data_IF_937678913803
#
_entry.id   IF_937678913803
#
_cell.length_a   1.000
_cell.length_b   1.000
_cell.length_c   1.000
_cell.angle_alpha   90.00
_cell.angle_beta   90.00
_cell.angle_gamma   90.00
#
_symmetry.space_group_name_H-M   'P 1'
#
loop_
_entity.id
_entity.type
_entity.pdbx_description
1 polymer ?
#
# COMPACT_ATOMS: atom_id res chain seq x y z
N UNK A 1 5.61 -4.45 16.83
CA UNK A 1 5.75 -3.25 16.65
C UNK A 1 6.41 -1.98 17.74
N UNK A 2 5.26 -1.94 18.91
CA UNK A 2 5.98 -1.26 20.15
C UNK A 2 7.04 -1.71 20.69
N UNK A 3 8.25 -2.92 20.17
CA UNK A 3 9.14 -3.49 20.98
C UNK A 3 10.04 -3.84 19.82
N UNK A 4 10.16 -2.83 18.69
CA UNK A 4 10.78 -2.50 17.45
C UNK A 4 12.10 -1.29 18.15
N UNK A 5 13.38 -1.66 17.91
CA UNK A 5 14.34 -1.23 18.43
C UNK A 5 14.74 0.42 17.29
N UNK A 6 13.79 0.21 16.78
CA UNK A 6 13.91 1.59 15.24
C UNK A 6 12.61 1.87 14.94
N UNK A 7 12.16 2.98 14.42
CA UNK A 7 11.29 3.44 13.68
C UNK A 7 11.46 4.37 12.51
N UNK A 8 10.60 4.00 11.22
CA UNK A 8 9.50 3.93 11.12
C UNK A 8 9.63 1.87 11.19
N UNK A 9 8.28 1.46 11.53
CA UNK A 9 8.49 -0.01 11.50
C UNK A 9 7.44 0.02 10.41
N UNK A 10 7.73 -0.79 9.36
CA UNK A 10 6.96 -1.84 8.21
C UNK A 10 6.57 -2.88 8.72
N UNK A 11 5.26 -2.75 8.58
CA UNK A 11 4.45 -4.05 8.88
C UNK A 11 3.54 -4.90 7.33
N UNK A 12 4.05 -5.92 7.21
CA UNK A 12 3.26 -6.60 6.27
C UNK A 12 2.08 -7.60 6.82
N UNK A 13 0.86 -7.47 5.92
CA UNK A 13 -0.44 -8.01 6.71
C UNK A 13 -0.94 -8.99 5.23
N UNK A 14 -1.16 -10.39 5.93
CA UNK A 14 -1.67 -11.25 4.73
C UNK A 14 -3.08 -12.01 5.69
N UNK A 15 -3.89 -12.51 4.95
CA UNK A 15 -4.94 -12.73 4.78
C UNK A 15 -5.53 -13.98 3.75
N UNK A 16 -4.17 -14.66 3.08
CA UNK A 16 -4.44 -15.84 2.73
C UNK A 16 -5.38 -15.97 1.49
N UNK A 17 -6.23 -14.68 1.18
CA UNK A 17 -7.46 -14.98 0.27
C UNK A 17 -8.54 -15.48 0.66
N UNK A 18 -9.08 -14.79 2.05
CA UNK A 18 -9.97 -15.43 2.79
C UNK A 18 -10.88 -13.96 2.35
N UNK A 19 -12.43 -14.35 1.97
CA UNK A 19 -12.86 -13.25 1.03
C UNK A 19 -14.15 -12.73 2.51
N UNK A 20 -13.98 -12.85 4.08
CA UNK A 20 -14.62 -12.71 5.11
C UNK A 20 -13.58 -11.77 6.21
N UNK A 21 -14.07 -10.48 6.22
CA UNK A 21 -13.18 -10.25 7.68
C UNK A 21 -12.32 -10.84 8.22
N UNK A 22 -10.99 -11.63 7.52
CA UNK A 22 -10.22 -12.13 7.87
C UNK A 22 -8.96 -11.61 9.22
N UNK A 23 -8.19 -12.46 9.35
CA UNK A 23 -7.13 -11.88 10.23
C UNK A 23 -6.07 -10.25 10.57
N UNK A 24 -5.75 -10.03 8.86
CA UNK A 24 -5.15 -9.10 8.51
C UNK A 24 -6.15 -8.03 8.08
N UNK A 25 -7.23 -8.08 8.09
CA UNK A 25 -8.07 -6.56 8.13
C UNK A 25 -8.58 -6.70 9.43
N UNK A 26 -8.61 -7.48 10.50
CA UNK A 26 -8.52 -6.72 12.00
C UNK A 26 -7.18 -6.83 12.58
N UNK A 27 -6.05 -6.97 12.11
CA UNK A 27 -4.57 -6.47 12.48
C UNK A 27 -4.54 -5.22 12.22
N UNK A 28 -4.51 -4.59 10.94
CA UNK A 28 -5.39 -3.33 10.34
C UNK A 28 -5.84 -2.94 10.76
N UNK A 29 -7.11 -3.19 11.19
CA UNK A 29 -7.91 -1.99 11.97
C UNK A 29 -7.55 -2.12 13.79
N UNK A 30 -6.77 -2.93 14.33
CA UNK A 30 -6.15 -3.10 15.56
C UNK A 30 -5.10 -2.17 15.24
N UNK A 31 -3.67 -1.94 14.51
CA UNK A 31 -2.88 -1.40 13.94
C UNK A 31 -3.16 0.29 14.03
N UNK A 32 -4.18 0.72 13.45
CA UNK A 32 -4.71 1.73 12.50
C UNK A 32 -5.55 2.53 13.58
N UNK A 33 -5.97 2.26 14.80
CA UNK A 33 -6.70 2.85 15.72
C UNK A 33 -5.88 2.09 17.13
N UNK A 34 -4.26 2.38 17.14
CA UNK A 34 -3.75 1.87 18.38
C UNK A 34 -3.34 3.29 18.87
N UNK A 35 -3.67 3.51 20.17
CA UNK A 35 -3.31 5.08 20.42
C UNK A 35 -2.12 5.35 20.71
N UNK A 36 -0.94 4.22 20.71
CA UNK A 36 0.47 4.31 20.75
C UNK A 36 1.16 4.07 19.72
N UNK A 37 0.29 4.01 18.24
CA UNK A 37 0.75 3.71 16.80
C UNK A 37 0.33 5.14 16.17
N UNK A 38 1.42 5.70 15.71
CA UNK A 38 1.30 6.84 14.55
C UNK A 38 1.26 6.01 13.35
N UNK A 39 0.09 5.84 12.52
CA UNK A 39 0.27 5.21 11.22
C UNK A 39 0.47 6.32 9.96
N UNK A 40 1.53 6.08 9.50
CA UNK A 40 1.81 6.86 8.24
C UNK A 40 1.67 6.96 7.33
N UNK A 41 1.01 6.09 6.78
CA UNK A 41 0.10 5.18 5.65
C UNK A 41 0.00 3.90 5.40
N UNK A 42 -0.76 3.46 4.21
CA UNK A 42 -0.50 1.83 3.86
C UNK A 42 -0.66 1.75 2.28
N UNK A 43 -0.01 0.85 2.02
CA UNK A 43 0.17 0.26 0.40
C UNK A 43 -1.01 -0.90 0.00
N UNK A 44 -1.52 -0.29 -0.38
CA UNK A 44 -3.36 -1.01 -0.92
C UNK A 44 -2.76 -1.73 -2.16
N UNK A 45 -2.99 -3.24 -1.95
CA UNK A 45 -2.89 -4.18 -2.93
C UNK A 45 -3.87 -4.74 -3.57
N UNK A 46 -4.00 -4.17 -5.01
CA UNK A 46 -5.35 -4.62 -5.77
C UNK A 46 -5.75 -6.25 -6.04
N UNK A 47 -6.29 -6.48 -6.00
CA UNK A 47 -7.10 -8.35 -6.03
C UNK A 47 -8.21 -8.43 -7.20
N UNK A 48 -8.37 -9.71 -7.77
CA UNK A 48 -9.79 -9.64 -8.28
C UNK A 48 -10.60 -10.11 -7.29
N UNK A 49 -11.23 -9.79 -6.29
CA UNK A 49 -11.99 -9.74 -5.01
C UNK A 49 -13.64 -9.01 -5.68
N UNK A 50 -14.50 -10.42 -6.32
CA UNK A 50 -15.44 -9.68 -6.44
C UNK A 50 -16.89 -9.36 -5.69
N UNK A 51 -16.92 -8.14 -5.55
CA UNK A 51 -18.21 -8.20 -5.03
C UNK A 51 -17.61 -6.85 -3.34
N UNK A 52 -16.06 -6.80 -3.73
CA UNK A 52 -15.52 -5.67 -3.18
C UNK A 52 -15.81 -4.32 -3.83
N UNK A 53 -15.73 -3.58 -2.39
CA UNK A 53 -16.28 -2.09 -2.83
C UNK A 53 -14.96 -1.04 -3.10
N UNK A 54 -13.71 -1.50 -2.69
CA UNK A 54 -12.17 -1.05 -2.91
C UNK A 54 -12.23 0.32 -1.67
N UNK A 55 -11.03 0.77 -1.92
CA UNK A 55 -10.69 1.85 -1.16
C UNK A 55 -10.36 3.06 -2.09
N UNK A 56 -10.68 4.32 -1.66
CA UNK A 56 -9.59 5.63 -2.27
C UNK A 56 -8.64 5.79 -2.16
N UNK A 57 -7.67 5.65 -3.04
CA UNK A 57 -6.20 6.08 -2.99
C UNK A 57 -5.76 7.10 -3.57
N UNK A 58 -4.46 7.47 -2.90
CA UNK A 58 -4.06 9.11 -3.22
C UNK A 58 -3.30 9.03 -4.30
N UNK A 59 -2.76 7.84 -4.42
CA UNK A 59 -1.94 7.81 -5.59
C UNK A 59 -1.83 6.47 -6.15
N UNK A 60 -1.12 5.79 -7.29
CA UNK A 60 -0.62 4.24 -7.53
C UNK A 60 0.50 4.47 -7.98
N UNK A 61 1.35 3.46 -7.54
CA UNK A 61 2.62 2.81 -8.98
C UNK A 61 2.37 2.07 -9.43
N UNK A 62 2.34 2.32 -11.00
CA UNK A 62 2.09 1.43 -11.67
C UNK A 62 3.05 -0.10 -11.68
N UNK A 63 2.69 -1.08 -12.40
CA UNK A 63 3.96 -2.23 -13.11
C UNK A 63 5.39 -1.53 -14.06
N UNK A 64 5.06 -0.51 -14.49
CA UNK A 64 6.44 0.70 -15.18
C UNK A 64 6.49 1.57 -13.87
N UNK A 65 6.36 1.69 -13.00
CA UNK A 65 7.51 2.68 -11.60
C UNK A 65 6.36 3.87 -12.35
N UNK A 66 5.56 4.14 -12.76
CA UNK A 66 5.14 5.81 -12.68
C UNK A 66 4.16 5.39 -12.08
N UNK A 67 4.12 6.62 -11.35
CA UNK A 67 3.06 7.58 -10.33
C UNK A 67 1.70 8.22 -10.84
N UNK A 68 1.01 7.20 -10.61
CA UNK A 68 -0.54 7.88 -11.33
C UNK A 68 -1.34 8.07 -9.91
N UNK A 69 -2.34 9.20 -10.43
CA UNK A 69 -3.52 9.83 -9.53
C UNK A 69 -5.03 8.65 -9.69
N UNK A 70 -4.48 7.79 -10.25
CA UNK A 70 -5.82 6.78 -10.20
C UNK A 70 -5.65 5.49 -9.82
N UNK A 71 -6.10 4.33 -9.77
CA UNK A 71 -6.52 3.19 -9.01
C UNK A 71 -5.32 2.24 -10.29
N UNK A 72 -5.09 1.18 -9.35
CA UNK A 72 -4.29 -0.04 -10.47
C UNK A 72 -5.25 -0.97 -10.59
N UNK A 73 -4.89 -1.98 -11.92
CA UNK A 73 -5.68 -3.46 -11.49
C UNK A 73 -4.68 -4.17 -10.94
N UNK A 74 -5.38 -5.75 -10.96
CA UNK A 74 -4.13 -6.39 -10.24
C UNK A 74 -3.09 -6.60 -11.10
N UNK A 75 -2.60 -6.69 -12.11
CA UNK A 75 -1.09 -6.54 -12.88
C UNK A 75 -0.88 -5.14 -12.49
N UNK A 76 -1.13 -3.98 -11.85
CA UNK A 76 -0.50 -2.63 -12.36
C UNK A 76 -0.42 -2.06 -13.36
N UNK A 77 -2.01 -2.44 -14.19
CA UNK A 77 -1.93 -0.80 -15.41
C UNK A 77 -2.82 -0.45 -14.64
N UNK A 78 -3.10 1.27 -14.69
CA UNK A 78 -3.44 1.92 -14.49
C UNK A 78 -5.44 2.07 -15.06
N UNK A 79 -6.27 2.20 -14.28
CA UNK A 79 -7.48 1.56 -14.65
C UNK A 79 -8.03 3.84 -14.86
N UNK A 80 -7.80 3.65 -15.97
CA UNK A 80 -8.52 5.34 -16.54
C UNK A 80 -10.29 5.53 -15.94
N UNK A 81 -10.20 6.60 -15.12
CA UNK A 81 -11.50 6.42 -14.54
C UNK A 81 -11.97 6.38 -13.68
N UNK A 82 -11.33 5.09 -12.98
CA UNK A 82 -11.19 4.14 -11.84
C UNK A 82 -11.40 4.75 -10.60
N UNK A 83 -12.24 5.10 -9.65
CA UNK A 83 -12.31 5.66 -8.80
C UNK A 83 -11.83 4.95 -7.16
N UNK A 84 -12.18 3.55 -7.49
CA UNK A 84 -11.62 2.43 -6.09
C UNK A 84 -10.78 1.68 -6.42
N UNK A 85 -9.39 1.34 -5.88
CA UNK A 85 -8.27 0.02 -5.85
C UNK A 85 -9.31 -1.34 -5.39
N UNK A 86 -9.53 -2.15 -5.96
CA UNK A 86 -10.56 -3.06 -5.68
C UNK A 86 -9.39 -4.11 -5.01
N UNK A 87 -9.47 -5.00 -3.81
CA UNK A 87 -8.74 -5.75 -3.28
C UNK A 87 -9.42 -6.50 -2.16
N UNK A 88 -8.95 -7.73 -1.54
CA UNK A 88 -9.54 -8.28 -0.51
C UNK A 88 -9.22 -7.63 0.95
N UNK A 89 -8.36 -7.08 1.41
CA UNK A 89 -7.93 -6.13 2.13
C UNK A 89 -7.98 -5.15 2.61
N UNK A 90 -8.45 -4.61 0.80
CA UNK A 90 -8.70 -3.46 0.77
C UNK A 90 -10.07 -1.77 1.14
N UNK A 91 -10.78 -3.29 1.64
CA UNK A 91 -12.26 -2.70 1.53
C UNK A 91 -11.86 -1.69 3.10
N UNK A 92 -11.50 -2.71 3.58
CA UNK A 92 -11.23 -1.91 5.70
C UNK A 92 -10.59 -0.47 5.64
N UNK A 93 -10.20 -0.07 4.62
CA UNK A 93 -9.16 1.25 4.42
C UNK A 93 -10.00 2.51 4.82
N UNK A 94 -10.82 2.71 3.78
CA UNK A 94 -12.11 3.69 3.88
C UNK A 94 -12.59 3.69 5.37
N UNK A 95 -12.62 3.16 5.90
CA UNK A 95 -12.98 3.37 7.66
C UNK A 95 -12.32 3.73 8.97
N UNK A 96 -10.78 3.57 8.58
CA UNK A 96 -9.63 3.51 9.41
C UNK A 96 -8.90 5.12 9.03
N UNK A 97 -9.78 6.06 8.13
CA UNK A 97 -8.87 7.15 8.20
C UNK A 97 -7.31 7.38 8.22
N UNK A 98 -6.49 6.50 7.46
CA UNK A 98 -5.13 6.43 7.08
C UNK A 98 -4.47 7.58 6.21
N UNK A 99 -3.56 8.68 6.96
CA UNK A 99 -3.51 9.58 6.33
C UNK A 99 -2.80 9.51 4.93
N UNK A 100 -2.16 8.22 4.02
CA UNK A 100 -1.82 8.53 3.16
C UNK A 100 -1.60 6.80 2.74
N UNK A 101 -2.88 6.51 1.27
CA UNK A 101 -3.20 5.44 0.98
C UNK A 101 -2.04 5.42 -0.78
N UNK A 102 -1.56 4.46 -0.75
CA UNK A 102 -0.62 4.51 -2.21
C UNK A 102 -0.72 3.11 -2.81
N UNK A 103 -1.49 2.50 -4.14
CA UNK A 103 -2.30 2.05 -4.60
C UNK A 103 -0.50 0.74 -5.22
N UNK A 104 -1.06 -0.26 -5.22
CA UNK A 104 -0.53 -1.30 -6.37
C UNK A 104 -1.08 -2.74 -6.85
N UNK A 105 -0.07 -3.21 -8.17
CA UNK A 105 -1.03 -3.95 -8.27
C UNK A 105 -0.56 -5.76 -7.28
N UNK A 106 -1.23 -6.40 -8.12
CA UNK A 106 -0.72 -7.92 -6.52
C UNK A 106 0.97 -7.99 -7.12
N UNK A 107 1.27 -8.30 -6.05
CA UNK A 107 2.96 -8.74 -5.96
C UNK A 107 3.02 -10.38 -6.48
N UNK A 108 2.80 -10.71 -7.73
CA UNK A 108 3.42 -11.58 -8.30
C UNK A 108 2.39 -11.62 -9.78
N UNK A 109 1.70 -10.93 -10.17
CA UNK A 109 0.89 -11.17 -11.56
C UNK A 109 1.27 -9.79 -11.92
N UNK A 110 2.21 -8.74 -11.79
CA UNK A 110 2.89 -7.30 -12.39
C UNK A 110 4.10 -7.96 -13.49
N UNK A 111 4.05 -9.63 -14.14
CA UNK A 111 4.86 -9.95 -15.04
C UNK A 111 6.25 -9.80 -14.86
N UNK A 112 6.38 -9.77 -13.19
CA UNK A 112 7.44 -10.00 -12.60
C UNK A 112 8.57 -8.14 -12.47
N UNK A 113 7.61 -7.64 -12.28
CA UNK A 113 8.16 -5.99 -12.24
C UNK A 113 8.58 -5.72 -10.71
N UNK A 114 8.11 -6.36 -9.75
CA UNK A 114 8.02 -6.32 -8.60
C UNK A 114 8.88 -7.59 -7.79
N UNK A 115 10.05 -7.89 -8.70
CA UNK A 115 10.38 -9.41 -7.87
C UNK A 115 11.79 -8.88 -7.37
N UNK A 116 11.30 -9.46 -5.69
CA UNK A 116 12.86 -9.92 -5.43
C UNK A 116 14.09 -9.65 -5.75
N UNK A 117 14.36 -10.40 -6.57
CA UNK A 117 15.28 -10.34 -7.38
C UNK A 117 16.26 -8.91 -7.97
N UNK A 118 15.36 -8.39 -8.20
CA UNK A 118 14.63 -6.69 -8.40
C UNK A 118 14.71 -5.50 -7.20
N UNK A 119 14.73 -6.42 -5.98
CA UNK A 119 14.94 -5.82 -4.77
C UNK A 119 13.42 -5.07 -4.81
N UNK A 120 12.17 -5.51 -5.19
CA UNK A 120 10.72 -4.90 -5.08
C UNK A 120 10.54 -3.51 -5.58
N UNK A 121 10.75 -3.21 -6.63
CA UNK A 121 10.94 -1.87 -7.45
C UNK A 121 9.55 -1.14 -7.05
N UNK A 122 8.52 -1.23 -7.26
CA UNK A 122 7.56 -1.02 -7.05
C UNK A 122 6.68 -0.93 -5.67
N UNK A 123 7.29 -1.93 -4.90
CA UNK A 123 6.69 -1.89 -3.14
C UNK A 123 7.67 -1.11 -2.54
N UNK A 124 8.69 -1.05 -3.38
CA UNK A 124 10.24 -0.30 -2.46
C UNK A 124 9.32 1.28 -3.22
N UNK A 125 9.28 1.49 -4.36
CA UNK A 125 8.72 2.74 -4.95
C UNK A 125 7.35 3.61 -3.52
N UNK A 126 6.33 2.22 -3.84
CA UNK A 126 5.21 2.98 -2.86
C UNK A 126 5.72 3.13 -1.19
N UNK A 127 6.12 2.83 -0.47
CA UNK A 127 6.52 3.12 0.58
C UNK A 127 7.53 3.94 0.95
N UNK A 128 8.16 4.47 -0.43
CA UNK A 128 9.10 5.62 -0.40
C UNK A 128 8.30 6.91 -0.86
N UNK A 129 7.28 6.68 -1.29
CA UNK A 129 6.40 7.86 -1.24
C UNK A 129 5.38 7.98 0.35
N UNK A 130 4.69 7.31 0.52
CA UNK A 130 4.23 7.32 1.81
C UNK A 130 5.35 8.40 3.11
N UNK A 131 6.67 7.49 3.00
CA UNK A 131 7.89 8.11 3.78
C UNK A 131 7.77 9.62 3.09
N UNK A 132 8.33 9.89 1.95
CA UNK A 132 8.59 11.53 1.76
C UNK A 132 7.03 12.15 1.91
N UNK A 133 5.94 11.82 1.51
CA UNK A 133 4.34 12.54 1.73
C UNK A 133 4.39 12.71 3.66
N UNK A 134 4.71 11.97 4.51
CA UNK A 134 4.88 11.84 5.72
C UNK A 134 6.23 12.78 6.42
N UNK A 135 6.81 13.25 5.48
CA UNK A 135 7.89 14.30 5.94
C UNK A 135 9.16 13.12 6.59
N UNK A 136 9.28 11.63 6.46
CA UNK A 136 10.11 10.70 7.14
C UNK A 136 11.26 11.04 6.47
N UNK A 137 10.91 11.23 4.59
CA UNK A 137 12.24 10.96 3.59
C UNK A 137 12.29 12.46 3.13
N UNK A 138 12.98 12.98 3.43
CA UNK A 138 13.93 14.47 2.74
C UNK A 138 14.73 14.18 1.71
N UNK A 139 14.30 14.66 0.37
CA UNK A 139 15.23 14.87 -0.88
C UNK A 139 16.48 15.38 -0.80
N UNK A 140 16.35 16.53 0.15
CA UNK A 140 17.29 17.46 -0.03
C UNK A 140 18.86 17.00 0.48
N UNK A 141 19.11 15.61 0.83
CA UNK A 141 20.06 15.13 1.81
C UNK A 141 21.08 14.60 0.66
N UNK A 142 20.57 14.37 -0.64
CA UNK A 142 21.10 13.63 -1.67
C UNK A 142 22.07 14.08 -2.77
N UNK A 143 22.30 14.93 -2.31
CA UNK A 143 23.24 15.70 -3.36
C UNK A 143 24.34 17.04 -2.74
N UNK A 144 24.90 16.61 -1.63
CA UNK A 144 26.48 16.92 -1.44
C UNK A 144 27.43 16.24 -0.93
N UNK A 145 28.21 15.65 -2.29
CA UNK A 145 29.44 15.87 -2.10
C UNK A 145 29.84 14.43 -3.48
#
# INVERSE_FOLDING_TARGET
ILKSPHDPVFVMVDDKGTSKKGRGEKALGYIAKHPEIEVLGVVAVASNTEGAKGALVDLSITKGREAVDSPVDKYGNPIPYGEYLVGDTVDVIEGLNIPIVVGIGDIGKMDGADDLSKRAPITTEAVREILRRSGYLDEARGRKN
#
